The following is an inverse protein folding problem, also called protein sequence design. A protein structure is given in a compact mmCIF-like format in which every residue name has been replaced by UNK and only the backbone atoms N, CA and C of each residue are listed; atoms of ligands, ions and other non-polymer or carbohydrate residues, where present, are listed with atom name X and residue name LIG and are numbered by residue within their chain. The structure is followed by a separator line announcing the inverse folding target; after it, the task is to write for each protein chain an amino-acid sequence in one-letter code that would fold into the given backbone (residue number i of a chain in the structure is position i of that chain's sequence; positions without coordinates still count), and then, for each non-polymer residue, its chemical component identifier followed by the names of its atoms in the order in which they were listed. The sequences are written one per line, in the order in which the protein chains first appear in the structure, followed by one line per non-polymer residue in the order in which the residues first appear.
data_IF_188602009137
#
_entry.id   IF_188602009137
#
_cell.length_a   1.000
_cell.length_b   1.000
_cell.length_c   1.000
_cell.angle_alpha   90.00
_cell.angle_beta   90.00
_cell.angle_gamma   90.00
#
_symmetry.space_group_name_H-M   'P 1'
#
loop_
_entity.id
_entity.type
_entity.pdbx_description
1 polymer ?
#
# COMPACT_ATOMS: atom_id res chain seq x y z
N UNK A 1 7.63 9.16 -37.93
CA UNK A 1 8.35 8.70 -36.65
C UNK A 1 7.28 7.66 -36.64
N UNK A 2 8.40 6.30 -36.24
CA UNK A 2 8.33 5.35 -36.85
C UNK A 2 7.75 4.38 -35.33
N UNK A 3 8.13 5.04 -34.20
CA UNK A 3 7.35 4.42 -32.74
C UNK A 3 7.85 5.68 -31.75
N UNK A 4 6.90 5.64 -30.81
CA UNK A 4 6.97 6.37 -29.43
C UNK A 4 7.50 5.24 -28.10
N UNK A 5 8.39 6.55 -27.42
CA UNK A 5 8.74 5.54 -25.46
C UNK A 5 8.03 6.06 -25.16
N UNK A 6 7.40 5.99 -24.23
CA UNK A 6 6.35 6.98 -22.90
C UNK A 6 4.93 6.54 -23.85
N UNK A 7 4.17 7.42 -22.88
CA UNK A 7 4.71 8.34 -21.29
C UNK A 7 4.27 7.14 -20.35
N UNK A 8 4.98 8.14 -19.36
CA UNK A 8 4.97 7.54 -18.01
C UNK A 8 3.53 7.60 -17.09
N UNK A 9 2.21 8.21 -17.17
CA UNK A 9 1.28 8.58 -16.83
C UNK A 9 0.42 7.94 -18.04
N UNK A 10 -0.88 7.59 -16.60
CA UNK A 10 -1.84 6.99 -17.64
C UNK A 10 -2.46 7.81 -18.52
N UNK A 11 -3.17 9.23 -17.92
CA UNK A 11 -3.53 9.95 -18.94
C UNK A 11 -3.22 10.75 -19.75
N UNK A 12 -1.60 10.70 -19.82
CA UNK A 12 -0.77 10.79 -21.21
C UNK A 12 -1.03 10.10 -22.31
N UNK A 13 -0.50 8.59 -21.67
CA UNK A 13 -0.97 7.54 -22.09
C UNK A 13 -2.05 7.17 -23.50
N UNK A 14 -3.14 7.63 -22.77
CA UNK A 14 -4.85 7.65 -23.49
C UNK A 14 -4.70 9.07 -24.57
N UNK A 15 -3.78 9.94 -24.04
CA UNK A 15 -4.10 10.59 -25.02
C UNK A 15 -2.99 11.02 -26.43
N UNK A 16 -2.13 9.90 -26.50
CA UNK A 16 -0.78 9.72 -27.17
C UNK A 16 -1.53 8.40 -28.32
N UNK A 17 -2.35 7.32 -27.39
CA UNK A 17 -2.36 6.11 -28.13
C UNK A 17 -3.57 6.20 -29.15
N UNK A 18 -4.69 7.72 -28.75
CA UNK A 18 -5.33 8.00 -29.71
C UNK A 18 -4.98 8.49 -31.03
N UNK A 19 -4.53 8.99 -30.74
CA UNK A 19 -3.39 9.81 -32.09
C UNK A 19 -2.72 8.78 -32.89
N UNK A 20 -1.96 8.00 -32.01
CA UNK A 20 -0.60 6.57 -32.92
C UNK A 20 -1.92 5.83 -33.45
N UNK A 21 -2.74 5.39 -32.46
CA UNK A 21 -3.28 4.32 -33.05
C UNK A 21 -3.97 4.61 -34.87
N UNK A 22 -4.36 5.85 -34.77
CA UNK A 22 -4.80 6.47 -36.20
C UNK A 22 -3.73 6.43 -37.42
N UNK A 23 -2.20 6.70 -36.55
CA UNK A 23 -1.45 6.78 -37.82
C UNK A 23 -0.29 5.21 -38.11
N UNK A 24 -1.07 4.25 -36.90
CA UNK A 24 -0.24 3.05 -36.93
C UNK A 24 0.96 2.92 -36.35
N UNK A 25 1.23 3.87 -35.45
CA UNK A 25 2.42 3.81 -34.52
C UNK A 25 2.36 3.81 -33.17
N UNK A 26 3.27 2.49 -33.36
CA UNK A 26 3.42 1.44 -31.75
C UNK A 26 4.26 2.71 -30.99
N UNK A 27 2.86 2.87 -29.91
CA UNK A 27 3.25 3.45 -28.40
C UNK A 27 3.89 2.37 -27.32
N UNK A 28 5.11 2.67 -27.04
CA UNK A 28 5.43 1.72 -25.85
C UNK A 28 5.30 2.40 -24.60
N UNK A 29 4.07 2.09 -23.67
CA UNK A 29 3.99 2.78 -22.71
C UNK A 29 4.84 2.48 -21.47
N UNK A 30 5.09 3.25 -20.64
CA UNK A 30 5.66 3.40 -19.23
C UNK A 30 4.90 3.39 -18.31
N UNK A 31 3.62 3.63 -18.70
CA UNK A 31 2.26 3.56 -17.47
C UNK A 31 2.09 2.52 -16.33
N UNK A 32 2.32 2.84 -15.66
CA UNK A 32 1.85 1.90 -14.40
C UNK A 32 -0.08 1.42 -14.03
N UNK A 33 -0.19 0.23 -13.44
CA UNK A 33 -1.62 0.37 -13.27
C UNK A 33 -2.75 0.32 -14.85
N UNK A 34 -2.23 0.07 -16.25
CA UNK A 34 -2.94 0.06 -17.66
C UNK A 34 -4.04 -0.24 -17.00
N UNK A 35 -5.36 -0.49 -17.76
CA UNK A 35 -6.59 -1.04 -17.56
C UNK A 35 -6.51 -2.29 -18.64
N UNK A 36 -7.06 -3.50 -18.32
CA UNK A 36 -6.79 -4.72 -18.85
C UNK A 36 -7.43 -4.54 -20.36
N UNK A 37 -8.31 -3.64 -20.42
CA UNK A 37 -9.40 -2.94 -22.09
C UNK A 37 -8.16 -2.27 -23.27
N UNK A 38 -6.95 -1.50 -22.46
CA UNK A 38 -6.57 -0.44 -23.31
C UNK A 38 -6.02 -0.92 -24.72
N UNK A 39 -5.75 -2.38 -24.48
CA UNK A 39 -4.80 -2.79 -25.59
C UNK A 39 -6.32 -3.29 -26.99
N UNK A 40 -7.34 -3.30 -26.37
CA UNK A 40 -8.13 -3.72 -26.93
C UNK A 40 -8.77 -2.12 -27.61
N UNK A 41 -8.36 -1.47 -27.19
CA UNK A 41 -9.30 0.21 -27.65
C UNK A 41 -8.18 0.64 -28.73
N UNK A 42 -6.97 0.56 -28.51
CA UNK A 42 -5.96 0.65 -28.87
C UNK A 42 -4.75 -0.29 -28.97
N UNK A 43 -4.70 -0.25 -30.82
CA UNK A 43 -4.00 -1.42 -31.19
C UNK A 43 -2.44 -1.50 -31.04
N UNK A 44 -2.49 -0.22 -31.27
CA UNK A 44 -0.80 0.32 -31.41
C UNK A 44 -0.57 0.51 -29.92
N UNK A 45 -1.14 0.28 -28.99
CA UNK A 45 -0.31 0.55 -27.53
C UNK A 45 -0.10 -0.57 -27.19
N UNK A 46 1.36 -0.54 -26.54
CA UNK A 46 2.54 -1.80 -26.15
C UNK A 46 2.85 -1.53 -24.78
N UNK A 47 2.37 -2.20 -23.66
CA UNK A 47 2.66 -1.71 -22.04
C UNK A 47 3.67 -2.21 -21.84
N UNK A 48 4.77 -1.31 -21.91
CA UNK A 48 6.33 -1.99 -21.65
C UNK A 48 6.58 -1.58 -19.87
N UNK A 49 5.75 -1.48 -19.50
CA UNK A 49 5.92 -1.64 -17.41
C UNK A 49 4.93 -2.38 -17.00
N UNK A 50 5.31 -3.57 -16.52
CA UNK A 50 4.50 -4.54 -15.84
C UNK A 50 3.61 -3.54 -15.04
N UNK A 51 2.32 -4.72 -15.30
CA UNK A 51 1.28 -4.09 -13.98
C UNK A 51 1.59 -4.26 -12.46
N UNK A 52 1.28 -3.44 -11.50
CA UNK A 52 1.98 -3.48 -10.35
C UNK A 52 0.54 -4.40 -9.54
N UNK A 53 -0.75 -4.16 -10.00
CA UNK A 53 -2.00 -4.62 -9.16
C UNK A 53 -1.54 -5.97 -7.89
N UNK A 54 -0.53 -6.66 -8.42
CA UNK A 54 0.39 -7.80 -7.70
C UNK A 54 0.95 -7.06 -6.22
N UNK A 55 1.44 -6.25 -6.29
CA UNK A 55 1.74 -5.37 -5.33
C UNK A 55 1.23 -5.40 -4.21
N UNK A 56 -0.78 -5.41 -4.12
CA UNK A 56 -1.35 -5.11 -3.12
C UNK A 56 -1.84 -6.52 -2.50
N UNK A 57 -1.13 -7.79 -3.47
CA UNK A 57 -1.22 -8.82 -2.42
C UNK A 57 -0.50 -8.96 -1.91
N UNK A 58 0.67 -8.66 -1.93
CA UNK A 58 2.31 -8.49 -1.06
C UNK A 58 1.63 -7.37 0.15
N UNK A 59 1.11 -6.36 0.25
CA UNK A 59 0.37 -5.78 1.07
C UNK A 59 -0.20 -5.97 1.97
N UNK A 60 -1.14 -6.69 1.82
CA UNK A 60 -2.07 -7.33 2.41
C UNK A 60 -1.53 -8.74 3.12
N UNK A 61 -0.74 -9.65 2.50
CA UNK A 61 0.40 -10.54 3.08
C UNK A 61 1.08 -9.89 4.49
N UNK A 62 1.15 -8.52 4.01
CA UNK A 62 2.38 -8.14 5.19
C UNK A 62 1.45 -8.01 6.35
N UNK A 63 0.33 -6.80 6.40
CA UNK A 63 -0.47 -6.68 7.23
C UNK A 63 -1.43 -7.73 7.77
N UNK A 64 -1.74 -9.15 7.24
CA UNK A 64 -1.86 -10.69 7.53
C UNK A 64 -1.11 -10.75 8.57
N UNK A 65 0.40 -11.17 8.09
CA UNK A 65 1.21 -11.87 8.82
C UNK A 65 1.56 -11.00 10.10
N UNK A 66 1.14 -10.10 10.40
CA UNK A 66 1.37 -9.20 11.66
C UNK A 66 -0.05 -9.47 12.67
N UNK A 67 -0.98 -9.62 11.93
CA UNK A 67 -2.15 -9.74 12.78
C UNK A 67 -2.81 -8.25 13.21
N UNK A 68 -2.71 -7.61 11.77
CA UNK A 68 -3.18 -6.05 11.42
C UNK A 68 -4.34 -6.63 11.10
N UNK A 69 -5.33 -6.30 11.72
CA UNK A 69 -6.85 -6.60 11.59
C UNK A 69 -8.17 -5.49 11.10
N UNK A 70 -7.37 -4.14 11.05
CA UNK A 70 -7.96 -2.85 10.63
C UNK A 70 -6.44 -1.83 9.82
N UNK A 71 -7.58 -1.58 8.55
CA UNK A 71 -5.87 -0.21 8.37
C UNK A 71 -6.70 0.60 7.79
N UNK A 72 -5.78 1.50 7.58
CA UNK A 72 -6.12 2.86 6.88
C UNK A 72 -5.85 3.36 5.50
N UNK A 73 -6.47 3.89 4.68
CA UNK A 73 -5.78 3.56 3.57
C UNK A 73 -5.54 5.37 2.92
N UNK A 74 -4.34 5.89 2.25
CA UNK A 74 -4.13 7.02 1.88
C UNK A 74 -3.95 6.85 0.80
N UNK A 75 -4.37 7.63 -0.29
CA UNK A 75 -4.27 7.49 -1.56
C UNK A 75 -4.31 9.30 -2.83
N UNK A 76 -3.78 8.57 -3.93
CA UNK A 76 -4.37 10.16 -4.81
C UNK A 76 -5.52 10.11 -5.40
N UNK A 77 -6.27 10.95 -5.12
CA UNK A 77 -7.32 11.08 -5.75
C UNK A 77 -7.56 11.31 -7.27
N UNK A 78 -6.18 11.94 -7.23
CA UNK A 78 -5.71 12.60 -8.81
C UNK A 78 -5.46 12.16 -9.84
N UNK A 79 -4.82 10.46 -9.52
CA UNK A 79 -3.87 9.56 -9.92
C UNK A 79 -5.26 8.99 -10.71
N UNK A 80 -5.45 8.41 -11.64
CA UNK A 80 -6.74 7.30 -12.00
C UNK A 80 -5.78 5.91 -11.88
N UNK A 81 -4.93 5.76 -11.88
CA UNK A 81 -3.67 4.21 -11.67
C UNK A 81 -4.01 4.21 -10.10
N UNK A 82 -3.76 5.43 -9.15
CA UNK A 82 -3.32 4.77 -7.52
C UNK A 82 -5.59 4.86 -6.81
N UNK A 83 -6.22 5.10 -7.71
CA UNK A 83 -7.95 5.01 -7.69
C UNK A 83 -8.07 3.30 -8.29
N UNK A 84 -7.38 2.76 -9.33
CA UNK A 84 -7.74 1.06 -9.87
C UNK A 84 -6.84 0.43 -8.84
N UNK A 85 -6.00 1.15 -8.65
CA UNK A 85 -5.17 0.21 -7.00
C UNK A 85 -5.71 0.16 -6.00
N UNK A 86 -6.46 0.89 -5.63
CA UNK A 86 -7.32 0.97 -4.26
C UNK A 86 -8.30 -0.40 -4.81
N UNK A 87 -9.07 -0.54 -5.37
CA UNK A 87 -10.21 -1.88 -5.74
C UNK A 87 -9.09 -2.90 -5.92
N UNK A 88 -7.75 -3.07 -6.20
CA UNK A 88 -7.08 -4.33 -6.01
C UNK A 88 -6.53 -4.45 -4.38
N UNK A 89 -6.61 -3.73 -3.66
CA UNK A 89 -6.01 -3.50 -2.29
C UNK A 89 -7.18 -3.87 -1.39
N UNK A 90 -8.58 -3.65 -1.74
CA UNK A 90 -9.57 -3.68 -0.99
C UNK A 90 -10.13 -5.59 -0.96
N UNK A 91 -9.53 -5.69 -2.53
CA UNK A 91 -10.03 -7.24 -2.70
C UNK A 91 -8.94 -8.12 -2.04
N UNK A 92 -7.58 -8.07 -2.33
CA UNK A 92 -6.34 -8.24 -1.66
C UNK A 92 -7.00 -8.40 0.04
N UNK A 93 -7.20 -7.13 0.65
CA UNK A 93 -7.27 -6.92 2.31
C UNK A 93 -8.59 -7.89 2.47
N UNK A 94 -9.65 -8.22 1.64
CA UNK A 94 -10.31 -8.75 1.97
C UNK A 94 -10.49 -10.29 2.13
N UNK A 95 -9.39 -10.64 1.23
CA UNK A 95 -9.27 -11.97 1.10
C UNK A 95 -8.25 -12.28 2.46
N UNK A 96 -7.78 -11.27 3.10
CA UNK A 96 -6.41 -11.48 4.05
C UNK A 96 -7.55 -11.18 5.25
N UNK A 97 -8.84 -11.34 5.47
CA UNK A 97 -9.74 -10.76 6.80
C UNK A 97 -9.79 -9.43 7.30
N UNK A 98 -8.94 -8.33 6.41
CA UNK A 98 -8.68 -7.32 7.01
C UNK A 98 -9.49 -6.15 6.70
N UNK A 99 -9.79 -5.09 7.80
CA UNK A 99 -10.73 -4.37 7.11
C UNK A 99 -10.08 -2.87 6.85
N UNK A 100 -10.70 -1.96 6.06
CA UNK A 100 -10.60 -0.68 6.01
C UNK A 100 -11.63 0.08 6.55
N UNK A 101 -10.79 0.66 7.52
CA UNK A 101 -10.96 1.40 8.65
C UNK A 101 -11.28 2.93 8.34
N UNK A 102 -10.17 3.38 7.17
CA UNK A 102 -10.69 4.46 6.76
C UNK A 102 -9.76 4.58 5.75
N UNK A 103 -10.39 5.68 4.31
CA UNK A 103 -10.03 5.94 3.18
C UNK A 103 -9.92 7.93 3.26
N UNK A 104 -8.45 7.76 2.99
CA UNK A 104 -8.25 9.19 3.27
C UNK A 104 -7.66 9.81 1.58
N UNK A 105 -8.59 10.23 0.90
CA UNK A 105 -7.84 10.71 -0.54
C UNK A 105 -7.19 12.17 -0.62
N UNK A 106 -6.15 12.09 -1.20
CA UNK A 106 -5.55 13.33 -1.11
C UNK A 106 -5.25 13.49 -3.20
N UNK A 107 -5.57 15.08 -3.44
CA UNK A 107 -5.52 16.54 -2.51
C UNK A 107 -6.74 16.59 -1.85
N UNK A 108 -6.96 16.97 -0.40
CA UNK A 108 -8.11 17.26 0.19
C UNK A 108 -8.64 18.52 -0.49
N UNK A 109 -10.17 18.60 -0.94
CA UNK A 109 -10.61 19.64 -1.36
C UNK A 109 -11.04 21.19 -0.02
N UNK A 110 -11.54 20.36 1.32
CA UNK A 110 -12.46 21.00 1.93
C UNK A 110 -11.56 21.48 3.43
N UNK A 111 -10.74 20.48 3.71
CA UNK A 111 -10.00 20.05 5.05
C UNK A 111 -8.69 20.54 4.52
N UNK A 112 -7.94 21.05 5.87
CA UNK A 112 -6.16 21.13 5.57
C UNK A 112 -6.01 19.18 6.29
N UNK A 113 -4.51 18.73 5.81
CA UNK A 113 -4.08 17.48 5.80
C UNK A 113 -3.87 17.38 7.36
N UNK A 114 -3.58 18.38 7.97
CA UNK A 114 -3.28 18.26 9.54
C UNK A 114 -4.67 17.96 9.84
N UNK A 115 -5.90 18.35 9.80
CA UNK A 115 -6.94 18.54 10.51
C UNK A 115 -7.64 16.43 9.91
N UNK A 116 -6.74 16.15 8.84
CA UNK A 116 -7.47 14.25 8.73
C UNK A 116 -6.50 13.78 9.57
N UNK A 117 -5.36 13.77 9.14
CA UNK A 117 -4.69 13.18 10.14
C UNK A 117 -4.80 13.29 11.68
N UNK A 118 -5.22 14.40 12.08
CA UNK A 118 -4.94 14.48 13.81
C UNK A 118 -6.81 13.67 13.99
N UNK A 119 -7.42 13.69 12.98
CA UNK A 119 -9.24 12.54 12.81
C UNK A 119 -8.28 11.18 12.88
N UNK A 120 -7.57 10.73 12.10
CA UNK A 120 -7.08 9.45 11.79
C UNK A 120 -5.80 9.12 12.95
N UNK A 121 -5.72 10.15 13.93
CA UNK A 121 -4.48 9.59 15.09
C UNK A 121 -5.32 9.53 16.29
N UNK A 122 -6.61 10.03 16.55
CA UNK A 122 -7.65 10.05 17.68
C UNK A 122 -8.61 8.58 17.45
N UNK A 123 -8.06 7.91 15.71
CA UNK A 123 -8.52 6.89 15.69
C UNK A 123 -7.98 5.54 16.60
N UNK A 124 -8.77 4.13 16.33
CA UNK A 124 -7.61 2.99 17.32
C UNK A 124 -6.93 2.42 16.06
N UNK A 125 -7.27 2.31 14.61
CA UNK A 125 -6.00 1.93 13.86
C UNK A 125 -4.88 2.45 13.54
N UNK A 126 -3.83 2.24 13.98
CA UNK A 126 -2.68 2.88 13.19
C UNK A 126 -1.45 2.33 12.61
N UNK A 127 -2.35 1.52 11.74
CA UNK A 127 -1.76 0.97 10.81
C UNK A 127 -2.03 1.73 9.19
N UNK A 128 -1.20 2.24 8.68
CA UNK A 128 -1.91 3.01 7.44
C UNK A 128 -0.94 2.34 6.11
N UNK A 129 -1.64 2.39 4.96
CA UNK A 129 -1.03 2.16 3.65
C UNK A 129 -1.01 3.21 2.78
N UNK A 130 -0.08 3.60 2.26
CA UNK A 130 0.21 5.17 1.40
C UNK A 130 0.48 4.33 0.16
N UNK A 131 -0.48 5.07 -0.91
CA UNK A 131 -0.50 5.15 -2.35
C UNK A 131 -0.38 6.37 -2.79
N UNK A 132 0.84 6.99 -3.10
CA UNK A 132 0.55 8.21 -3.49
C UNK A 132 1.76 8.67 -4.69
N UNK A 133 1.95 9.54 -4.94
CA UNK A 133 2.75 10.74 -5.75
C UNK A 133 3.95 11.28 -4.72
N UNK A 134 4.92 11.14 -5.16
CA UNK A 134 6.59 11.42 -4.38
C UNK A 134 6.38 12.70 -3.83
N UNK A 135 5.38 13.01 -4.33
CA UNK A 135 5.19 15.34 -3.90
C UNK A 135 4.10 15.17 -2.59
N UNK A 136 3.40 14.30 -3.05
CA UNK A 136 2.07 14.45 -2.18
C UNK A 136 2.37 13.41 -0.47
N UNK A 137 3.28 12.47 -0.73
CA UNK A 137 3.78 11.44 0.18
C UNK A 137 4.91 11.97 1.12
N UNK A 138 5.87 13.11 0.18
CA UNK A 138 6.69 13.87 1.16
C UNK A 138 6.49 14.74 2.25
N UNK A 139 4.57 15.81 1.75
CA UNK A 139 4.20 16.31 2.42
C UNK A 139 3.49 15.53 3.58
N UNK A 140 2.97 14.30 3.08
CA UNK A 140 2.15 13.53 4.28
C UNK A 140 3.20 12.79 5.31
N UNK A 141 4.31 12.62 4.83
CA UNK A 141 5.40 12.47 6.02
C UNK A 141 5.86 13.01 6.68
N UNK A 142 6.21 14.35 6.38
CA UNK A 142 6.49 15.75 7.02
C UNK A 142 5.39 15.78 8.17
N UNK A 143 3.99 16.10 7.77
CA UNK A 143 2.75 16.42 8.77
C UNK A 143 2.65 15.43 9.74
N UNK A 144 2.51 14.04 9.13
CA UNK A 144 2.61 13.03 9.92
C UNK A 144 3.72 13.09 11.35
N UNK A 145 5.06 13.20 10.95
CA UNK A 145 6.09 13.62 11.49
C UNK A 145 5.74 15.02 13.28
N UNK A 146 5.06 15.78 12.11
CA UNK A 146 4.89 17.25 13.03
C UNK A 146 3.63 16.67 14.61
N UNK A 147 2.74 15.79 13.85
CA UNK A 147 1.88 15.34 14.21
C UNK A 147 1.99 14.13 15.63
N UNK A 148 3.67 13.38 15.42
CA UNK A 148 4.44 12.57 16.26
C UNK A 148 2.82 11.35 15.99
N UNK A 149 2.32 11.07 14.38
CA UNK A 149 2.46 9.81 14.26
C UNK A 149 3.65 8.71 13.83
N UNK A 150 4.68 9.54 14.00
CA UNK A 150 5.75 8.47 13.42
C UNK A 150 6.52 8.20 15.05
N UNK A 151 5.70 7.84 15.68
CA UNK A 151 5.87 7.48 17.10
C UNK A 151 5.79 5.71 17.29
N UNK A 152 6.19 5.56 18.96
CA UNK A 152 5.29 4.21 18.97
C UNK A 152 4.27 3.14 18.75
N UNK A 153 3.70 2.57 18.05
CA UNK A 153 2.83 2.04 17.53
C UNK A 153 2.29 1.84 16.36
N UNK A 154 2.74 2.99 15.24
CA UNK A 154 2.22 3.74 14.24
C UNK A 154 2.86 2.50 13.33
N UNK A 155 2.75 2.25 12.21
CA UNK A 155 3.11 1.52 11.13
C UNK A 155 2.89 2.12 10.12
N UNK A 156 3.45 2.51 9.12
CA UNK A 156 3.50 2.69 7.49
C UNK A 156 3.70 1.85 6.76
N UNK A 157 3.11 1.57 5.39
CA UNK A 157 3.38 0.54 4.30
C UNK A 157 3.50 1.24 3.26
N UNK A 158 4.20 1.50 2.22
CA UNK A 158 4.36 2.36 1.31
C UNK A 158 3.89 1.62 0.05
N UNK A 159 3.63 2.03 -1.48
CA UNK A 159 3.71 1.04 -2.37
C UNK A 159 4.34 1.54 -3.60
N UNK A 160 4.98 1.60 -4.30
CA UNK A 160 5.50 2.21 -5.56
C UNK A 160 4.29 2.40 -6.13
N UNK A 161 4.87 3.40 -7.24
CA UNK A 161 5.87 4.04 -7.35
C UNK A 161 6.80 4.70 -6.36
N UNK A 162 6.73 5.06 -5.36
CA UNK A 162 6.88 5.48 -3.74
C UNK A 162 8.33 5.12 -3.57
N UNK A 163 8.02 3.87 -3.21
CA UNK A 163 8.74 2.97 -2.59
C UNK A 163 10.21 2.98 -3.37
N UNK A 164 10.28 2.92 -5.03
CA UNK A 164 11.74 2.96 -5.87
C UNK A 164 12.04 4.21 -5.71
N UNK A 165 11.45 5.20 -5.35
CA UNK A 165 12.21 6.61 -5.03
C UNK A 165 12.87 7.26 -4.05
N UNK A 166 12.62 6.05 -3.00
CA UNK A 166 12.81 6.59 -1.66
C UNK A 166 14.51 6.99 -1.43
N UNK A 167 15.32 6.24 -2.31
CA UNK A 167 16.92 6.58 -2.53
C UNK A 167 17.11 8.06 -2.96
N UNK A 168 16.22 8.86 -3.87
CA UNK A 168 16.26 9.53 -4.30
C UNK A 168 15.99 11.00 -3.43
N UNK A 169 15.19 10.96 -2.20
CA UNK A 169 15.03 11.79 -1.58
C UNK A 169 16.27 12.78 -0.33
N UNK A 170 15.90 13.64 -0.51
CA UNK A 170 16.59 14.31 0.53
C UNK A 170 16.83 13.68 1.94
N UNK A 171 17.55 13.44 2.87
CA UNK A 171 18.08 13.15 4.17
C UNK A 171 17.14 13.94 4.84
N UNK A 172 17.07 14.85 5.32
CA UNK A 172 15.66 15.93 5.83
C UNK A 172 14.20 15.06 5.98
N UNK A 173 13.66 14.77 4.35
CA UNK A 173 12.86 13.99 4.36
C UNK A 173 12.60 12.67 4.58
N UNK A 174 13.79 11.54 3.93
CA UNK A 174 14.24 10.15 4.81
C UNK A 174 14.00 10.42 6.29
N UNK A 175 14.81 11.25 7.05
CA UNK A 175 14.64 11.52 8.34
C UNK A 175 12.89 11.31 9.35
N UNK A 176 12.05 12.35 7.99
CA UNK A 176 10.58 12.15 8.51
C UNK A 176 9.63 10.62 7.85
N UNK A 177 10.92 10.04 7.85
CA UNK A 177 10.34 8.46 7.08
C UNK A 177 11.03 7.02 7.87
N UNK A 178 11.48 7.18 9.03
CA UNK A 178 12.21 6.17 9.87
C UNK A 178 11.01 4.98 10.12
N UNK A 179 11.33 3.91 9.82
CA UNK A 179 10.86 3.03 10.45
C UNK A 179 9.88 2.54 9.39
N UNK A 180 9.36 3.08 8.22
CA UNK A 180 8.25 3.01 7.08
C UNK A 180 8.70 1.90 6.60
N UNK A 181 7.73 0.62 6.21
CA UNK A 181 8.02 -0.32 5.13
C UNK A 181 7.49 -0.26 4.30
N UNK A 182 8.59 -0.08 2.73
CA UNK A 182 8.50 0.12 1.56
C UNK A 182 7.97 -1.44 1.09
N UNK A 183 7.24 -1.63 -0.24
CA UNK A 183 6.91 -2.88 -1.18
C UNK A 183 7.44 -2.20 -2.45
N UNK A 184 8.11 -2.63 -3.15
CA UNK A 184 8.64 -2.67 -4.52
C UNK A 184 8.99 -3.19 -5.48
N UNK A 185 8.71 -3.14 -6.61
CA UNK A 185 8.94 -4.23 -7.76
C UNK A 185 10.51 -4.79 -7.72
N UNK A 186 10.59 -6.14 -7.43
CA UNK A 186 12.06 -6.76 -7.89
C UNK A 186 12.78 -6.15 -8.66
N UNK A 187 14.11 -5.59 -9.07
CA UNK A 187 14.50 -5.81 -10.21
C UNK A 187 15.97 -6.28 -9.62
N UNK A 188 16.63 -6.81 -10.79
CA UNK A 188 18.56 -7.36 -10.56
C UNK A 188 19.17 -6.20 -10.45
N UNK A 189 19.61 -5.72 -9.54
CA UNK A 189 20.52 -4.29 -9.23
C UNK A 189 22.21 -4.71 -9.36
N UNK A 190 22.45 -6.54 -10.03
CA UNK A 190 23.96 -6.79 -10.29
C UNK A 190 24.23 -7.53 -11.08
N UNK A 191 25.04 -7.30 -11.97
CA UNK A 191 25.65 -8.35 -13.19
C UNK A 191 26.41 -7.45 -13.66
N UNK A 192 26.76 -7.84 -14.75
CA UNK A 192 27.95 -6.88 -15.86
C UNK A 192 26.68 -6.08 -16.55
N UNK A 193 25.89 -6.44 -17.00
CA UNK A 193 25.05 -5.56 -17.77
C UNK A 193 24.42 -4.54 -17.10
N UNK A 194 23.96 -4.48 -16.05
CA UNK A 194 23.55 -3.46 -14.64
C UNK A 194 24.46 -2.83 -14.34
N UNK A 195 25.80 -2.95 -14.15
CA UNK A 195 27.14 -2.57 -14.02
C UNK A 195 27.74 -1.50 -14.80
N UNK A 196 27.89 -1.96 -16.10
CA UNK A 196 27.99 -1.08 -17.33
C UNK A 196 27.30 0.20 -17.16
N UNK A 197 25.70 -0.23 -17.46
CA UNK A 197 24.49 0.85 -17.65
C UNK A 197 24.28 1.72 -16.67
N UNK A 198 24.85 1.29 -15.14
CA UNK A 198 24.83 2.37 -13.76
C UNK A 198 26.43 3.14 -14.05
N UNK A 199 27.20 2.56 -14.74
CA UNK A 199 28.69 3.47 -15.02
C UNK A 199 28.49 4.32 -15.80
N UNK A 200 27.88 4.13 -17.07
CA UNK A 200 27.37 4.85 -17.77
C UNK A 200 26.37 6.29 -17.99
N UNK A 201 25.10 5.68 -17.15
CA UNK A 201 24.08 6.70 -16.58
C UNK A 201 24.46 7.66 -15.45
N UNK A 202 25.01 7.15 -14.71
CA UNK A 202 25.80 8.43 -13.56
C UNK A 202 26.76 9.31 -14.24
N UNK A 203 27.33 8.73 -15.07
CA UNK A 203 28.47 9.58 -15.73
C UNK A 203 27.46 10.82 -16.89
N UNK A 204 27.00 10.21 -17.36
CA UNK A 204 26.04 11.23 -18.27
C UNK A 204 25.09 11.93 -17.87
N UNK A 205 24.24 11.32 -16.60
CA UNK A 205 23.33 11.87 -15.69
C UNK A 205 24.22 13.05 -15.33
N UNK A 206 25.62 13.11 -14.34
CA UNK A 206 26.10 13.99 -13.58
C UNK A 206 26.32 15.38 -14.54
N UNK A 207 27.01 14.65 -15.51
CA UNK A 207 27.38 16.15 -16.31
C UNK A 207 25.89 17.23 -17.13
N UNK A 208 24.82 16.15 -17.10
CA UNK A 208 23.96 16.99 -17.89
C UNK A 208 23.13 17.72 -16.89
N UNK A 209 23.13 16.99 -15.29
CA UNK A 209 22.39 17.72 -14.22
C UNK A 209 23.24 17.66 -13.16
N UNK A 210 24.44 18.71 -13.38
CA UNK A 210 25.51 18.79 -11.93
C UNK A 210 25.26 19.37 -11.12
N UNK A 211 23.72 19.97 -10.79
CA UNK A 211 22.44 20.26 -9.74
C UNK A 211 22.14 19.31 -8.89
N UNK A 212 21.57 17.98 -9.72
CA UNK A 212 21.09 16.38 -9.09
C UNK A 212 22.14 16.00 -8.07
N UNK A 213 22.06 15.31 -7.26
CA UNK A 213 22.93 15.16 -6.06
C UNK A 213 22.80 13.37 -5.85
N UNK A 214 21.33 13.30 -6.80
CA UNK A 214 20.97 11.70 -6.46
C UNK A 214 21.71 11.58 -8.21
N UNK A 215 22.16 10.62 -8.22
CA UNK A 215 22.66 10.15 -9.79
C UNK A 215 22.59 8.23 -9.62
N UNK A 216 22.11 7.71 -8.81
CA UNK A 216 21.81 6.68 -8.89
C UNK A 216 20.56 6.28 -9.81
N UNK A 217 20.57 5.47 -10.96
CA UNK A 217 19.53 4.52 -11.74
C UNK A 217 18.74 3.54 -11.12
N UNK A 218 17.14 4.26 -11.24
CA UNK A 218 16.41 3.31 -10.59
C UNK A 218 16.03 2.73 -11.40
N UNK A 219 14.79 1.62 -10.92
CA UNK A 219 13.80 0.82 -11.33
C UNK A 219 13.30 1.81 -13.05
N UNK A 220 13.16 2.57 -12.96
CA UNK A 220 12.10 3.85 -13.56
C UNK A 220 13.32 3.82 -15.22
N UNK A 221 14.60 4.22 -14.91
CA UNK A 221 15.23 4.26 -15.41
C UNK A 221 15.80 2.77 -16.53
N UNK A 222 15.95 1.79 -15.89
CA UNK A 222 15.98 0.25 -16.32
C UNK A 222 15.03 0.08 -17.20
N UNK A 223 13.59 0.24 -17.07
CA UNK A 223 12.32 0.32 -17.90
C UNK A 223 12.34 1.04 -18.99
N UNK A 224 12.89 2.29 -19.34
CA UNK A 224 12.96 3.02 -20.25
C UNK A 224 14.32 3.03 -21.42
N UNK A 225 15.71 1.96 -20.66
CA UNK A 225 16.60 1.50 -21.32
C UNK A 225 15.70 0.65 -21.69
N UNK A 226 15.60 -0.91 -21.38
CA UNK A 226 14.54 -1.69 -22.02
C UNK A 226 13.57 -1.39 -22.81
N UNK A 227 12.85 -0.85 -22.75
CA UNK A 227 11.87 -0.15 -23.77
C UNK A 227 12.22 0.23 -24.85
N UNK A 228 13.45 1.25 -24.67
CA UNK A 228 14.66 1.16 -25.67
C UNK A 228 14.88 0.25 -26.75
N UNK A 229 15.76 -0.24 -25.56
CA UNK A 229 16.50 -2.04 -26.67
C UNK A 229 15.45 -2.61 -27.21
N UNK A 230 14.47 -3.44 -26.62
CA UNK A 230 13.06 -4.00 -27.40
C UNK A 230 13.04 -2.83 -28.49
N UNK A 231 12.69 -1.90 -28.83
CA UNK A 231 11.97 -1.49 -30.01
C UNK A 231 13.56 -1.50 -31.11
N UNK A 232 14.68 -0.91 -30.26
CA UNK A 232 16.00 -1.62 -31.32
C UNK A 232 16.46 -2.65 -31.91
N UNK A 233 15.73 -3.62 -30.99
CA UNK A 233 15.80 -4.96 -31.41
C UNK A 233 14.52 -5.23 -32.41
N UNK A 234 13.75 -4.63 -32.14
CA UNK A 234 12.50 -4.67 -33.30
C UNK A 234 13.05 -4.52 -34.66
N UNK A 235 13.22 -3.06 -35.37
CA UNK A 235 13.64 -2.50 -35.46
C UNK A 235 14.82 -3.38 -36.61
N UNK A 236 16.18 -3.94 -36.26
CA UNK A 236 16.90 -4.68 -36.54
C UNK A 236 16.19 -6.05 -37.13
N UNK A 237 15.22 -6.81 -37.22
CA UNK A 237 14.64 -7.83 -37.54
C UNK A 237 13.93 -7.62 -38.79
N UNK A 238 13.93 -6.55 -39.72
CA UNK A 238 13.18 -6.04 -41.05
C UNK A 238 13.61 -4.56 -41.46
N UNK A 239 13.67 -4.62 -42.95
CA UNK A 239 14.18 -3.59 -43.42
C UNK A 239 12.31 -2.66 -43.65
N UNK A 240 11.46 -3.01 -43.67
CA UNK A 240 10.15 -2.61 -44.13
C UNK A 240 9.68 -2.11 -42.57
N UNK A 241 9.68 -0.56 -42.76
CA UNK A 241 8.79 0.50 -41.87
C UNK A 241 7.56 0.45 -41.47
N UNK A 242 7.04 -1.02 -42.27
CA UNK A 242 4.92 -0.70 -41.67
C UNK A 242 5.11 -1.01 -40.32
N UNK A 243 4.11 0.52 -39.96
CA UNK A 243 3.80 0.24 -37.88
C UNK A 243 3.08 -1.00 -37.49
N UNK A 244 2.92 -1.98 -38.39
CA UNK A 244 1.90 -3.13 -37.75
C UNK A 244 3.39 -4.11 -37.80
N UNK A 245 4.24 -4.08 -38.90
CA UNK A 245 5.43 -4.87 -38.72
C UNK A 245 6.21 -5.18 -37.57
N UNK A 246 6.62 -3.04 -37.77
CA UNK A 246 7.43 -3.07 -36.06
C UNK A 246 6.26 -3.46 -34.85
N UNK A 247 5.22 -3.23 -34.95
CA UNK A 247 4.27 -3.56 -33.49
C UNK A 247 4.67 -5.61 -33.48
N UNK A 248 4.05 -6.63 -34.37
CA UNK A 248 4.50 -7.55 -34.32
C UNK A 248 6.13 -7.95 -34.07
N UNK A 249 7.19 -6.99 -34.64
CA UNK A 249 8.38 -7.57 -34.16
C UNK A 249 8.75 -7.16 -32.51
N UNK A 250 7.89 -6.23 -32.16
CA UNK A 250 8.39 -5.37 -30.81
C UNK A 250 7.69 -6.76 -29.78
N UNK A 251 6.34 -7.39 -29.91
CA UNK A 251 5.88 -8.56 -29.35
C UNK A 251 6.38 -9.19 -29.23
N UNK A 252 7.18 -10.12 -30.40
CA UNK A 252 8.06 -10.59 -30.36
C UNK A 252 9.47 -11.23 -29.91
N UNK A 253 9.66 -9.97 -29.12
CA UNK A 253 10.63 -9.99 -28.02
C UNK A 253 10.88 -11.06 -26.75
N UNK A 254 11.75 -11.58 -26.82
CA UNK A 254 12.26 -12.39 -25.49
C UNK A 254 13.23 -12.31 -24.85
N UNK A 255 13.69 -11.46 -24.13
CA UNK A 255 15.22 -11.43 -23.55
C UNK A 255 15.26 -11.22 -22.21
N UNK A 256 16.27 -11.30 -21.53
CA UNK A 256 16.52 -10.50 -19.98
C UNK A 256 16.68 -9.05 -19.92
N UNK A 257 16.62 -7.71 -19.88
CA UNK A 257 16.63 -6.50 -19.85
C UNK A 257 17.21 -6.91 -17.88
N UNK A 258 17.37 -5.05 -18.45
CA UNK A 258 17.78 -4.56 -16.52
C UNK A 258 16.64 -4.66 -15.49
N UNK A 259 15.40 -4.28 -16.35
CA UNK A 259 14.37 -4.48 -14.97
C UNK A 259 14.06 -6.08 -15.12
N UNK A 260 14.38 -7.03 -15.68
CA UNK A 260 14.08 -8.12 -15.31
C UNK A 260 13.58 -9.16 -17.14
N UNK A 261 12.80 -10.18 -16.78
CA UNK A 261 12.41 -10.38 -17.68
C UNK A 261 11.36 -10.02 -18.92
N UNK A 262 11.89 -9.57 -20.31
CA UNK A 262 11.50 -8.72 -21.44
C UNK A 262 10.58 -10.03 -22.15
N UNK A 263 9.00 -9.93 -21.86
CA UNK A 263 8.38 -11.05 -22.82
C UNK A 263 6.71 -10.22 -22.47
N UNK A 264 6.10 -10.29 -23.41
CA UNK A 264 4.46 -9.51 -24.04
C UNK A 264 3.44 -10.97 -24.26
N UNK A 265 2.71 -10.67 -23.24
CA UNK A 265 1.35 -11.68 -23.40
C UNK A 265 -0.02 -10.20 -23.36
N UNK A 266 -0.81 -10.82 -24.96
CA UNK A 266 -1.36 -9.59 -25.04
C UNK A 266 -0.98 -8.29 -25.25
N UNK A 267 -0.22 -7.56 -26.13
CA UNK A 267 0.71 -6.15 -25.61
C UNK A 267 1.08 -5.88 -24.90
N UNK A 268 1.06 -6.77 -23.29
CA UNK A 268 1.50 -6.25 -21.83
C UNK A 268 2.83 -7.00 -21.38
N UNK A 269 3.72 -6.46 -20.94
CA UNK A 269 4.89 -7.17 -20.47
C UNK A 269 3.95 -7.55 -18.84
N UNK A 270 4.55 -8.98 -18.96
CA UNK A 270 4.76 -10.10 -18.46
C UNK A 270 5.18 -9.44 -16.62
N UNK A 271 4.06 -9.57 -15.89
CA UNK A 271 3.95 -8.92 -14.66
C UNK A 271 4.77 -9.40 -13.77
N UNK A 272 5.77 -8.97 -13.07
CA UNK A 272 6.60 -9.09 -11.82
C UNK A 272 5.87 -10.09 -10.91
N UNK A 273 5.96 -11.18 -10.47
CA UNK A 273 5.73 -11.99 -9.50
C UNK A 273 5.88 -11.80 -7.97
N UNK A 274 7.34 -11.34 -8.02
CA UNK A 274 8.20 -10.99 -6.81
C UNK A 274 8.20 -9.28 -6.54
N UNK A 275 8.31 -9.04 -5.34
CA UNK A 275 8.22 -7.63 -4.81
C UNK A 275 9.01 -8.14 -3.38
N UNK A 276 9.93 -6.33 -3.52
CA UNK A 276 11.21 -6.68 -2.46
C UNK A 276 10.03 -5.63 -0.93
N UNK A 277 10.46 -6.54 -0.21
CA UNK A 277 10.05 -5.34 0.86
C UNK A 277 11.48 -5.04 1.36
N UNK A 278 11.25 -3.42 2.01
CA UNK A 278 12.30 -2.61 2.44
C UNK A 278 11.84 -1.54 3.50
N UNK A 279 12.91 -1.29 4.40
CA UNK A 279 12.50 -1.06 5.70
C UNK A 279 13.61 0.04 5.43
N UNK A 280 12.89 2.03 5.89
CA UNK A 280 13.47 3.24 5.81
C UNK A 280 13.82 3.08 7.22
N UNK A 281 15.21 3.14 6.95
CA UNK A 281 16.67 3.56 7.96
C UNK A 281 17.52 4.15 7.66
N UNK A 282 18.23 5.47 8.45
CA UNK A 282 19.54 5.81 8.34
C UNK A 282 19.26 7.04 7.16
N UNK A 283 19.90 6.90 6.11
CA UNK A 283 19.78 7.43 4.83
C UNK A 283 19.21 7.31 3.88
N UNK A 284 18.66 6.07 4.18
CA UNK A 284 17.87 5.55 2.74
C UNK A 284 16.97 4.48 2.90
N UNK A 285 17.11 2.74 2.92
CA UNK A 285 16.47 2.15 3.38
C UNK A 285 17.01 0.90 3.27
N UNK A 286 16.69 -0.49 4.07
CA UNK A 286 17.55 -1.54 4.28
C UNK A 286 16.51 -2.63 3.52
N UNK A 287 16.66 -3.70 2.94
CA UNK A 287 16.41 -4.73 2.14
C UNK A 287 15.85 -5.61 3.63
N UNK A 288 14.57 -6.03 3.72
CA UNK A 288 14.15 -6.98 4.75
C UNK A 288 14.25 -8.31 4.21
N UNK A 289 13.59 -8.81 3.04
CA UNK A 289 13.17 -9.76 1.82
C UNK A 289 12.29 -9.66 0.99
N UNK A 290 12.06 -10.46 0.27
CA UNK A 290 10.81 -10.55 -0.55
C UNK A 290 9.95 -11.63 -0.55
N UNK A 291 8.90 -10.90 -1.36
CA UNK A 291 7.09 -11.63 -1.10
C UNK A 291 7.17 -12.14 -2.43
N UNK A 292 6.51 -13.28 -3.28
CA UNK A 292 6.55 -13.78 -4.75
C UNK A 292 4.39 -14.59 -4.42
N UNK A 293 4.49 -13.92 -5.39
CA UNK A 293 2.86 -14.37 -5.56
C UNK A 293 2.70 -16.18 -5.77
N UNK A 294 1.74 -16.63 -4.63
CA UNK A 294 2.03 -18.05 -4.36
C UNK A 294 2.40 -19.16 -4.00
N UNK A 295 3.80 -17.93 -3.64
CA UNK A 295 4.80 -18.77 -3.02
C UNK A 295 4.60 -17.85 -1.43
N UNK A 296 4.74 -16.96 -1.11
CA UNK A 296 4.93 -16.44 -0.21
C UNK A 296 6.18 -15.32 0.32
N UNK A 297 6.72 -15.33 1.63
CA UNK A 297 8.10 -14.77 1.78
C UNK A 297 9.14 -15.69 1.82
N UNK A 298 10.15 -14.72 1.10
CA UNK A 298 11.54 -15.75 1.41
C UNK A 298 12.56 -14.43 1.90
N UNK A 299 13.82 -14.89 2.02
CA UNK A 299 14.86 -13.89 2.55
C UNK A 299 15.65 -14.30 1.27
N UNK A 300 15.81 -14.85 0.32
CA UNK A 300 16.93 -14.37 -1.02
C UNK A 300 15.65 -14.62 -1.82
N UNK A 301 16.32 -14.71 -3.23
CA UNK A 301 15.60 -14.78 -4.78
C UNK A 301 16.13 -16.02 -5.50
N UNK A 302 15.18 -16.73 -6.47
CA UNK A 302 16.02 -17.56 -7.32
C UNK A 302 16.42 -19.10 -6.89
N UNK A 303 17.42 -19.24 -7.88
CA UNK A 303 17.42 -20.80 -7.41
C UNK A 303 17.83 -21.31 -6.21
N UNK A 304 18.25 -20.20 -5.06
CA UNK A 304 18.85 -20.31 -3.69
C UNK A 304 17.67 -19.67 -3.05
N UNK A 305 16.19 -19.52 -3.03
CA UNK A 305 15.34 -19.66 -2.34
C UNK A 305 14.60 -21.10 -1.79
N UNK A 306 15.66 -21.62 -1.25
CA UNK A 306 15.19 -23.26 -0.74
C UNK A 306 13.38 -23.50 0.09
N UNK A 307 13.51 -21.83 0.98
CA UNK A 307 12.04 -22.14 1.53
C UNK A 307 11.63 -20.84 1.80
N UNK A 308 9.98 -20.51 1.54
CA UNK A 308 9.09 -19.99 1.56
C UNK A 308 8.58 -19.74 2.95
N UNK A 309 8.11 -18.80 2.80
CA UNK A 309 7.38 -18.67 4.84
C UNK A 309 6.17 -18.26 4.35
N UNK A 310 4.58 -18.25 5.32
CA UNK A 310 3.50 -17.72 5.29
C UNK A 310 3.37 -16.31 5.77
N UNK A 311 4.51 -15.81 6.78
CA UNK A 311 4.80 -14.42 7.46
C UNK A 311 6.21 -13.89 7.63
N UNK A 312 6.01 -12.64 7.48
CA UNK A 312 7.00 -11.68 7.03
C UNK A 312 7.81 -11.71 8.33
N UNK A 313 7.35 -12.79 9.68
CA UNK A 313 8.19 -12.37 11.23
C UNK A 313 9.03 -13.32 10.46
N UNK A 314 9.35 -13.80 10.12
CA UNK A 314 10.27 -15.54 9.66
C UNK A 314 11.31 -14.41 8.92
N UNK A 315 11.08 -13.22 8.25
CA UNK A 315 12.25 -12.41 7.32
C UNK A 315 13.32 -11.90 8.73
N UNK A 316 14.01 -10.83 7.48
CA UNK A 316 14.91 -9.93 8.84
C UNK A 316 14.25 -8.87 9.54
N UNK A 317 15.33 -8.46 10.44
CA UNK A 317 14.59 -7.61 10.77
C UNK A 317 14.10 -5.95 10.74
N UNK A 318 12.42 -5.64 11.51
CA UNK A 318 12.49 -4.51 10.90
C UNK A 318 12.32 -3.46 12.19
N UNK A 319 12.86 -2.29 11.85
CA UNK A 319 12.89 -1.58 12.56
C UNK A 319 11.79 -0.36 12.59
N UNK A 320 10.90 -0.37 13.48
CA UNK A 320 9.73 0.26 13.14
C UNK A 320 9.68 2.01 14.18
N UNK A 321 8.71 2.83 13.66
CA UNK A 321 8.73 4.13 13.51
C UNK A 321 8.60 4.25 15.75
N UNK A 322 9.24 5.26 15.89
CA UNK A 322 9.61 5.32 17.43
C UNK A 322 10.86 3.91 18.52
N UNK A 323 11.16 3.32 17.05
CA UNK A 323 12.40 2.26 17.43
C UNK A 323 11.83 1.50 18.95
N UNK A 324 10.19 0.76 18.81
CA UNK A 324 10.19 -0.05 20.19
C UNK A 324 10.83 -1.30 19.95
N UNK A 325 10.99 -1.97 21.34
CA UNK A 325 11.68 -2.95 21.31
C UNK A 325 10.99 -4.75 20.17
N UNK A 326 9.59 -4.45 20.35
CA UNK A 326 8.55 -5.29 19.43
C UNK A 326 7.70 -4.91 18.75
N UNK A 327 7.22 -6.28 17.76
CA UNK A 327 6.48 -5.69 16.71
C UNK A 327 5.33 -4.80 17.26
N UNK A 328 4.77 -3.42 16.58
CA UNK A 328 3.87 -2.72 17.09
C UNK A 328 2.01 -3.27 16.90
N UNK A 329 1.32 -2.89 17.80
CA UNK A 329 -0.01 -3.84 17.42
C UNK A 329 -1.14 -3.36 16.45
N UNK A 330 -0.86 -2.44 16.17
CA UNK A 330 -1.23 -1.78 14.83
C UNK A 330 -3.09 -0.65 15.32
N UNK A 331 -3.09 -1.20 16.65
CA UNK A 331 -4.59 -0.29 17.26
C UNK A 331 -3.94 0.08 18.51
N UNK A 332 -4.87 0.98 18.66
CA UNK A 332 -4.66 1.50 20.43
C UNK A 332 -5.41 0.96 21.40
N UNK A 333 -4.59 0.25 22.64
CA UNK A 333 -5.38 0.33 23.40
C UNK A 333 -5.93 0.68 23.79
N UNK A 334 -7.28 0.60 24.71
CA UNK A 334 -8.66 1.21 26.00
C UNK A 334 -7.13 1.82 26.90
N UNK A 335 -7.76 3.13 26.90
CA UNK A 335 -7.30 4.04 28.32
C UNK A 335 -7.84 4.41 29.15
N UNK A 336 -7.82 4.69 30.31
CA UNK A 336 -8.73 5.20 31.14
C UNK A 336 -9.54 6.23 30.61
N UNK A 337 -8.85 7.54 29.81
CA UNK A 337 -9.53 8.97 29.18
C UNK A 337 -10.51 7.96 28.03
N UNK A 338 -10.27 6.47 27.44
CA UNK A 338 -10.75 6.10 26.28
C UNK A 338 -11.26 4.79 26.73
N UNK A 339 -11.79 4.46 27.67
CA UNK A 339 -12.33 3.13 27.83
C UNK A 339 -13.11 1.97 26.80
N UNK A 340 -12.75 0.82 26.73
CA UNK A 340 -13.55 -0.26 25.86
C UNK A 340 -15.23 0.18 26.28
N UNK A 341 -15.74 0.21 25.06
CA UNK A 341 -17.47 0.84 25.16
C UNK A 341 -17.79 -0.99 24.96
N UNK A 342 -18.77 -1.51 26.25
CA UNK A 342 -19.50 -2.52 25.88
C UNK A 342 -20.87 -2.13 26.31
N UNK A 343 -21.41 -2.37 24.98
CA UNK A 343 -23.29 -2.39 24.91
C UNK A 343 -23.91 -3.91 25.65
N UNK A 344 -24.63 -3.48 26.47
CA UNK A 344 -25.49 -4.19 27.70
C UNK A 344 -26.88 -4.14 26.93
N UNK A 345 -27.82 -5.38 26.43
CA UNK A 345 -29.25 -5.05 25.99
C UNK A 345 -29.71 -5.12 27.26
N UNK A 346 -30.71 -3.83 27.60
CA UNK A 346 -31.74 -3.61 28.55
C UNK A 346 -32.62 -4.59 28.25
N UNK A 347 -33.16 -4.78 26.83
CA UNK A 347 -34.34 -5.63 26.23
C UNK A 347 -34.06 -7.28 26.76
N UNK A 348 -33.12 -8.23 27.46
CA UNK A 348 -32.90 -9.04 27.87
C UNK A 348 -33.98 -10.09 28.43
N UNK A 349 -34.13 -11.19 27.64
CA UNK A 349 -35.20 -11.90 28.19
C UNK A 349 -35.07 -12.54 29.47
N UNK A 350 -33.65 -13.07 29.61
CA UNK A 350 -33.38 -13.85 30.57
C UNK A 350 -32.61 -13.29 31.77
N UNK A 351 -33.04 -11.89 32.86
CA UNK A 351 -32.55 -11.67 33.53
C UNK A 351 -31.80 -11.89 34.48
N UNK A 352 -31.56 -13.07 34.77
CA UNK A 352 -30.52 -14.12 35.53
C UNK A 352 -28.65 -14.18 34.66
N UNK A 353 -28.77 -13.96 33.40
CA UNK A 353 -27.77 -13.74 32.54
C UNK A 353 -27.23 -12.40 32.60
N UNK A 354 -28.45 -11.65 32.22
CA UNK A 354 -27.92 -10.16 32.01
C UNK A 354 -29.45 -9.08 33.01
N UNK A 355 -29.21 -8.45 33.13
CA UNK A 355 -29.98 -7.59 33.92
C UNK A 355 -29.43 -6.09 34.50
N UNK A 356 -29.81 -4.84 33.82
CA UNK A 356 -29.75 -3.51 33.54
C UNK A 356 -30.93 -2.92 34.45
N UNK A 357 -30.47 -2.55 35.54
CA UNK A 357 -30.91 -1.66 36.38
C UNK A 357 -30.82 -0.02 36.01
N UNK A 358 -31.53 0.42 36.12
CA UNK A 358 -31.66 1.85 35.41
C UNK A 358 -31.99 2.94 36.52
N UNK A 359 -31.26 3.59 37.67
CA UNK A 359 -32.02 4.67 38.63
C UNK A 359 -32.67 6.33 37.53
N UNK A 360 -33.20 6.46 37.67
CA UNK A 360 -34.21 7.61 36.93
C UNK A 360 -33.75 8.85 37.42
N UNK A 361 -33.57 8.71 38.93
CA UNK A 361 -32.96 9.69 39.60
C UNK A 361 -31.30 10.55 39.59
N UNK A 362 -30.75 9.14 39.83
CA UNK A 362 -29.35 9.62 39.56
C UNK A 362 -28.76 9.76 38.44
N UNK A 363 -29.20 9.05 37.12
CA UNK A 363 -29.18 8.69 35.35
C UNK A 363 -28.08 7.52 35.29
N UNK A 364 -27.71 6.77 36.63
CA UNK A 364 -27.23 5.75 36.42
C UNK A 364 -27.66 4.49 36.20
N UNK A 365 -26.68 3.91 35.54
CA UNK A 365 -26.98 2.26 35.46
C UNK A 365 -26.46 1.21 35.78
N UNK A 366 -26.96 0.44 36.71
CA UNK A 366 -26.68 -0.88 37.22
C UNK A 366 -26.77 -1.94 36.74
N UNK A 367 -25.69 -2.82 36.06
CA UNK A 367 -25.01 -4.02 35.49
C UNK A 367 -25.12 -4.92 36.16
N UNK A 368 -25.60 -6.00 35.95
CA UNK A 368 -26.05 -7.39 37.03
C UNK A 368 -25.89 -9.01 35.90
N UNK A 369 -25.42 -9.88 36.72
CA UNK A 369 -26.11 -11.74 36.25
C UNK A 369 -24.76 -11.63 35.73
N UNK A 370 -25.08 -13.40 35.54
CA UNK A 370 -23.94 -14.12 35.30
C UNK A 370 -22.94 -13.82 34.22
N UNK A 371 -23.46 -13.18 33.28
CA UNK A 371 -22.77 -12.96 32.12
C UNK A 371 -21.84 -11.78 31.98
N UNK A 372 -22.09 -10.70 33.19
CA UNK A 372 -21.67 -9.04 33.61
C UNK A 372 -20.35 -10.22 34.70
N UNK A 373 -21.08 -10.92 35.63
CA UNK A 373 -20.03 -11.20 36.68
C UNK A 373 -18.58 -12.27 35.59
N UNK A 374 -19.29 -12.78 34.65
CA UNK A 374 -17.93 -13.76 33.89
C UNK A 374 -17.35 -13.00 33.49
N UNK A 375 -17.94 -11.86 32.81
CA UNK A 375 -16.81 -10.73 31.96
C UNK A 375 -16.21 -10.47 33.04
N UNK A 376 -16.28 -9.67 34.22
CA UNK A 376 -15.91 -9.12 35.36
C UNK A 376 -14.35 -9.92 35.92
N UNK A 377 -14.83 -11.25 36.26
CA UNK A 377 -14.12 -12.37 36.56
C UNK A 377 -13.17 -12.78 35.21
N UNK A 378 -12.97 -12.92 34.04
CA UNK A 378 -12.59 -12.64 32.99
C UNK A 378 -11.44 -11.52 32.90
N UNK A 379 -11.48 -10.22 33.09
CA UNK A 379 -10.82 -8.90 33.06
C UNK A 379 -9.84 -9.01 34.24
N UNK A 380 -10.34 -9.34 35.21
CA UNK A 380 -9.28 -9.88 36.62
C UNK A 380 -8.01 -10.66 36.30
N UNK A 381 -8.45 -12.04 35.35
CA UNK A 381 -7.34 -12.71 35.05
C UNK A 381 -6.41 -12.21 33.86
N UNK A 382 -6.73 -11.21 32.95
CA UNK A 382 -5.98 -10.39 32.07
C UNK A 382 -4.69 -10.05 33.08
N UNK A 383 -3.48 -10.55 31.97
CA UNK A 383 -1.89 -9.84 32.44
C UNK A 383 -1.72 -8.23 32.73
N UNK A 384 -2.96 -7.62 32.36
CA UNK A 384 -2.87 -6.10 31.85
C UNK A 384 -3.98 -5.83 32.22
N UNK A 385 -4.40 -4.52 33.07
CA UNK A 385 -5.29 -3.73 33.22
C UNK A 385 -6.14 -2.84 31.68
N UNK A 386 -7.33 -3.34 31.56
CA UNK A 386 -7.99 -2.95 30.38
C UNK A 386 -9.12 -2.60 30.87
N UNK A 387 -9.08 -1.01 30.89
CA UNK A 387 -10.56 -0.13 31.20
C UNK A 387 -11.47 -0.24 30.57
N UNK A 388 -12.45 -0.22 31.13
CA UNK A 388 -14.19 -0.63 30.52
C UNK A 388 -14.91 -0.13 30.81
N UNK A 389 -16.49 -0.01 30.25
CA UNK A 389 -17.65 0.97 30.58
C UNK A 389 -18.88 0.09 29.76
N UNK A 390 -19.83 -0.27 30.93
CA UNK A 390 -21.00 -0.81 30.04
C UNK A 390 -21.70 0.48 30.01
N UNK A 391 -22.98 0.08 28.63
CA UNK A 391 -23.40 1.13 28.00
C UNK A 391 -24.53 0.37 28.16
N UNK A 392 -25.99 1.02 28.46
CA UNK A 392 -27.36 0.33 28.20
C UNK A 392 -27.80 0.07 27.07
N UNK A 393 -28.12 -0.28 26.27
CA UNK A 393 -29.34 -0.60 24.79
C UNK A 393 -30.51 -0.82 24.89
N UNK A 394 -30.93 -0.35 24.41
CA UNK A 394 -32.50 0.06 24.49
C UNK A 394 -33.49 -0.53 23.10
N UNK A 395 -32.87 -1.51 22.69
CA UNK A 395 -32.94 -1.95 21.28
C UNK A 395 -32.74 -3.48 20.84
N UNK A 396 -33.12 -3.70 20.00
CA UNK A 396 -33.01 -5.54 19.73
C UNK A 396 -31.71 -5.66 19.63
N UNK A 397 -31.10 -6.74 19.89
CA UNK A 397 -30.05 -7.71 20.14
C UNK A 397 -29.57 -7.78 18.14
N UNK A 398 -30.17 -7.84 17.74
CA UNK A 398 -29.49 -7.44 16.14
C UNK A 398 -29.15 -6.07 15.68
N UNK A 399 -29.73 -4.90 16.31
CA UNK A 399 -29.51 -4.04 16.15
C UNK A 399 -28.43 -3.27 17.10
N UNK A 400 -27.67 -4.26 18.34
CA UNK A 400 -26.77 -3.99 18.93
C UNK A 400 -25.73 -4.31 18.08
N UNK A 401 -25.96 -6.12 17.34
CA UNK A 401 -24.68 -6.49 16.72
C UNK A 401 -24.37 -6.15 15.69
N UNK A 402 -25.41 -5.20 15.02
CA UNK A 402 -25.40 -4.31 13.68
C UNK A 402 -24.34 -3.25 13.91
N UNK A 403 -24.74 -2.12 14.98
CA UNK A 403 -24.14 -1.25 15.56
C UNK A 403 -22.46 -1.46 15.64
N UNK A 404 -21.96 -2.60 16.16
CA UNK A 404 -20.89 -2.90 16.93
C UNK A 404 -20.56 -3.64 15.39
N UNK A 405 -20.93 -3.74 14.32
CA UNK A 405 -20.73 -4.33 12.76
C UNK A 405 -20.33 -2.66 12.18
N UNK A 406 -20.93 -1.98 12.27
CA UNK A 406 -20.94 -0.64 11.33
C UNK A 406 -19.90 0.27 12.36
N UNK A 407 -19.27 0.01 13.26
CA UNK A 407 -18.19 0.39 14.43
C UNK A 407 -19.22 2.08 15.00
N UNK A 408 -20.41 2.26 14.84
CA UNK A 408 -21.24 3.12 15.41
C UNK A 408 -21.17 3.19 16.81
N UNK A 409 -20.33 4.32 17.33
CA UNK A 409 -20.28 4.96 18.53
C UNK A 409 -21.80 4.84 19.30
N UNK A 410 -22.08 3.81 20.07
CA UNK A 410 -23.30 3.82 21.07
C UNK A 410 -23.06 5.27 22.15
N UNK A 411 -24.05 5.89 21.11
CA UNK A 411 -24.53 7.52 21.78
C UNK A 411 -25.82 7.14 22.44
N UNK A 412 -25.63 7.73 23.31
CA UNK A 412 -26.87 8.26 24.50
C UNK A 412 -27.56 8.40 23.26
N UNK A 413 -28.82 8.10 22.91
CA UNK A 413 -30.17 8.93 22.32
C UNK A 413 -30.57 9.08 23.47
N UNK A 414 -30.75 10.41 24.12
CA UNK A 414 -32.04 10.76 24.78
C UNK A 414 -32.43 11.33 23.83
N UNK A 415 -33.36 10.62 23.53
CA UNK A 415 -35.06 11.26 22.64
C UNK A 415 -35.49 12.48 23.86
N UNK A 416 -34.78 13.53 23.53
CA UNK A 416 -35.96 15.04 23.73
C UNK A 416 -37.43 14.61 22.86
N UNK A 417 -38.49 14.44 24.29
CA UNK A 417 -39.81 14.15 23.23
C UNK A 417 -40.22 15.70 23.75
#
# INVERSE_FOLDING_TARGET
MEAIIGPQTWEETTLVADICSQHMTPVLSLADATPNWSTLKWPFLVQASPNHFKQMKAVAAIVHSFGWYDVNIVYDDRDSSSTRMLSHLYRALSKACVQISNLLPIPLISSSLSQELEKLREGHCKVFVVNLSLSLAINLFETAKKLNMMEKGYVWIITDPFTSLVHSLKASTISSMQGIIGVKSYFPEIGVQYEDFYLRFRRKFSSENPQEFNNEPGIFAARAYDAAWTLALAMTQTDNKGGQILLDNILLNNFTGLSGKIQFTDQKLDPSNTFQITNVIGKGYKEVGFWSDGLGFSNNIGQNATTFNSSMKELGQVLWPGRPWGNPRGWTPPTSDKPLRIGVPVLATLKQFINVIQDQTENTSTFQGFTIDLFRSTMELLPYHLPYKFYPFNDTYDNLVKQVYLKVRIINYNLYV
#
